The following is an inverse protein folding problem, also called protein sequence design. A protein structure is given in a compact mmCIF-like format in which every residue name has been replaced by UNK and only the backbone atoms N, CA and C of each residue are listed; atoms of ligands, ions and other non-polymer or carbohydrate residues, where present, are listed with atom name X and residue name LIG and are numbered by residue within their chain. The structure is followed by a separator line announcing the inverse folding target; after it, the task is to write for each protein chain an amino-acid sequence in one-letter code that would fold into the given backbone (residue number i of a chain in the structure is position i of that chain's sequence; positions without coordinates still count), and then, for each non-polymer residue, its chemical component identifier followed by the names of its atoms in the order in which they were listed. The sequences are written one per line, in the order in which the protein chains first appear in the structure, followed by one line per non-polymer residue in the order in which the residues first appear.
data_IF_648375210042
#
_entry.id   IF_648375210042
#
_cell.length_a   1.000
_cell.length_b   1.000
_cell.length_c   1.000
_cell.angle_alpha   90.00
_cell.angle_beta   90.00
_cell.angle_gamma   90.00
#
_symmetry.space_group_name_H-M   'P 1'
#
loop_
_entity.id
_entity.type
_entity.pdbx_description
1 polymer ?
#
# COMPACT_ATOMS: atom_id res chain seq x y z
N UNK A 1 -5.58 6.70 6.69
CA UNK A 1 -4.06 6.12 5.35
C UNK A 1 -3.12 5.36 6.49
N UNK A 2 -3.31 4.31 6.36
CA UNK A 2 -2.52 3.06 7.45
C UNK A 2 -0.68 3.19 7.00
N UNK A 3 -0.70 3.67 5.77
CA UNK A 3 1.22 3.45 4.94
C UNK A 3 1.75 4.69 5.52
N UNK A 4 1.31 5.77 5.74
CA UNK A 4 2.11 7.03 6.52
C UNK A 4 2.36 6.69 7.80
N UNK A 5 1.25 6.66 8.20
CA UNK A 5 1.40 6.12 9.82
C UNK A 5 2.21 4.86 10.02
N UNK A 6 2.71 3.90 9.22
CA UNK A 6 3.47 2.85 9.26
C UNK A 6 4.84 3.13 8.49
N UNK A 7 5.20 4.43 8.38
CA UNK A 7 6.47 5.49 8.09
C UNK A 7 6.94 4.55 6.77
N UNK A 8 5.89 4.36 5.63
CA UNK A 8 5.51 4.55 4.58
C UNK A 8 6.13 5.14 3.46
N UNK A 9 6.43 5.53 2.29
CA UNK A 9 6.60 6.54 1.45
C UNK A 9 5.49 7.27 1.22
N UNK A 10 5.67 8.62 1.17
CA UNK A 10 3.84 9.47 0.09
C UNK A 10 4.28 9.07 -1.49
N UNK A 11 3.44 8.75 -2.14
CA UNK A 11 3.90 8.74 -3.53
C UNK A 11 2.93 9.60 -4.58
N UNK A 12 3.32 10.33 -5.72
CA UNK A 12 2.37 11.29 -6.64
C UNK A 12 1.50 10.07 -6.76
N UNK A 13 0.43 10.55 -7.27
CA UNK A 13 -0.97 9.25 -8.12
C UNK A 13 -0.20 9.00 -8.68
N UNK A 14 0.81 9.63 -9.81
CA UNK A 14 0.66 9.31 -11.68
C UNK A 14 2.06 8.55 -11.57
N UNK A 15 3.01 8.25 -10.29
CA UNK A 15 3.95 7.14 -10.13
C UNK A 15 3.33 5.84 -10.65
N UNK A 16 4.66 5.39 -11.17
CA UNK A 16 4.68 4.10 -11.76
C UNK A 16 4.74 3.23 -10.68
N UNK A 17 4.65 3.23 -9.06
CA UNK A 17 4.78 2.54 -8.32
C UNK A 17 3.66 2.13 -6.93
N UNK A 18 4.30 0.55 -6.34
CA UNK A 18 3.87 0.48 -5.65
C UNK A 18 4.49 0.79 -4.06
N UNK A 19 4.15 1.19 -2.95
CA UNK A 19 4.72 0.93 -1.43
C UNK A 19 4.02 -0.28 -0.99
N UNK A 20 4.73 -1.00 -0.19
CA UNK A 20 5.24 -2.15 0.44
C UNK A 20 5.77 -1.78 1.55
N UNK A 21 4.66 -1.24 2.78
CA UNK A 21 5.43 -0.91 3.60
C UNK A 21 4.63 -1.95 5.09
N UNK A 22 5.57 -2.87 5.83
CA UNK A 22 5.49 -3.21 6.78
C UNK A 22 5.40 -3.05 8.21
N UNK A 23 4.13 -3.66 9.03
CA UNK A 23 3.97 -2.76 10.33
C UNK A 23 5.04 -3.67 11.28
N UNK A 24 5.83 -3.47 12.21
CA UNK A 24 6.61 -4.11 12.83
C UNK A 24 7.06 -4.93 12.15
N UNK A 25 7.81 -5.62 11.46
CA UNK A 25 8.67 -6.69 10.85
C UNK A 25 9.92 -7.33 12.06
N UNK A 26 9.32 -8.42 12.40
CA UNK A 26 10.54 -9.22 13.27
C UNK A 26 11.43 -9.45 12.03
N UNK A 27 11.63 -10.04 10.76
CA UNK A 27 12.64 -10.17 9.85
C UNK A 27 12.31 -9.85 8.59
N UNK A 28 13.15 -9.57 7.98
CA UNK A 28 14.15 -9.08 8.39
C UNK A 28 14.11 -8.04 9.09
N UNK A 29 15.04 -7.44 10.37
CA UNK A 29 15.13 -6.23 10.94
C UNK A 29 15.51 -5.54 10.56
N UNK A 30 14.63 -4.35 10.84
CA UNK A 30 14.74 -2.87 10.16
C UNK A 30 14.12 -2.72 8.35
N UNK A 31 13.69 -3.54 8.18
CA UNK A 31 12.81 -3.64 6.76
C UNK A 31 12.22 -2.74 6.96
N UNK A 32 12.52 -1.44 5.87
CA UNK A 32 11.43 0.09 5.56
C UNK A 32 10.44 -0.15 5.02
N UNK A 33 10.21 -1.66 4.35
CA UNK A 33 9.53 -1.75 3.01
C UNK A 33 10.45 -1.80 1.61
N UNK A 34 9.74 -1.92 0.41
CA UNK A 34 10.04 -1.60 -0.80
C UNK A 34 8.73 -0.85 -1.67
N UNK A 35 9.82 0.01 -2.64
CA UNK A 35 9.12 0.59 -3.61
C UNK A 35 9.36 -0.55 -4.82
N UNK A 36 7.81 -0.87 -5.48
CA UNK A 36 7.92 -1.66 -6.60
C UNK A 36 7.50 -1.22 -7.91
N UNK A 37 7.41 -1.92 -8.95
CA UNK A 37 7.01 -1.48 -10.00
C UNK A 37 5.75 -0.97 -9.79
N UNK A 38 4.42 -0.62 -10.75
CA UNK A 38 3.38 -0.74 -10.70
C UNK A 38 2.90 -1.80 -11.31
N UNK A 39 3.67 -2.73 -12.32
CA UNK A 39 3.48 -3.86 -13.34
C UNK A 39 3.68 -5.22 -12.54
N UNK A 40 4.20 -5.16 -11.26
CA UNK A 40 4.75 -6.84 -10.38
C UNK A 40 3.30 -6.72 -9.41
N UNK A 41 3.39 -8.12 -9.40
CA UNK A 41 2.41 -9.11 -9.14
C UNK A 41 2.98 -9.25 -8.01
N UNK A 42 2.33 -8.65 -6.44
CA UNK A 42 3.15 -9.37 -5.07
C UNK A 42 2.09 -10.67 -4.48
N UNK A 43 2.73 -11.64 -4.32
CA UNK A 43 1.80 -13.08 -3.36
C UNK A 43 2.40 -12.64 -2.22
N UNK A 44 1.52 -13.27 -1.22
CA UNK A 44 1.56 -13.62 0.18
C UNK A 44 1.16 -14.93 0.36
N UNK A 45 2.07 -15.99 0.53
CA UNK A 45 1.78 -17.38 1.11
C UNK A 45 1.84 -17.52 2.69
N UNK A 46 0.40 -17.60 3.16
CA UNK A 46 0.69 -17.27 4.53
C UNK A 46 1.16 -18.97 5.70
N UNK A 47 2.52 -18.64 6.06
CA UNK A 47 2.89 -20.15 6.60
C UNK A 47 2.35 -20.40 8.12
N UNK A 48 1.71 -21.76 7.96
CA UNK A 48 0.99 -22.50 9.07
C UNK A 48 -0.34 -21.83 9.24
N UNK A 49 -0.66 -21.26 8.39
CA UNK A 49 -2.13 -20.46 8.54
C UNK A 49 -3.11 -21.26 9.33
N UNK A 50 -3.79 -22.34 9.62
CA UNK A 50 -4.11 -22.98 10.60
C UNK A 50 -3.59 -22.92 12.45
N UNK A 51 -3.19 -22.45 12.26
CA UNK A 51 -2.57 -22.36 13.71
C UNK A 51 -1.97 -21.00 14.23
N UNK A 52 -1.96 -20.09 12.77
CA UNK A 52 -1.70 -18.63 12.87
C UNK A 52 -2.36 -18.32 12.16
N UNK A 53 -3.62 -18.00 12.01
CA UNK A 53 -4.56 -17.13 10.99
C UNK A 53 -4.35 -15.63 10.63
N UNK A 54 -4.15 -15.44 9.56
CA UNK A 54 -4.31 -13.96 8.96
C UNK A 54 -5.10 -13.58 8.38
N UNK A 55 -5.64 -12.45 8.45
CA UNK A 55 -6.96 -11.62 7.77
C UNK A 55 -6.18 -10.70 6.68
N UNK A 56 -6.93 -10.56 5.94
CA UNK A 56 -6.54 -8.96 4.29
C UNK A 56 -7.45 -8.80 4.37
N UNK A 57 -7.31 -7.01 4.36
CA UNK A 57 -8.42 -6.19 4.72
C UNK A 57 -8.20 -5.13 3.48
N UNK A 58 -8.99 -4.97 2.04
CA UNK A 58 -9.01 -3.91 1.46
C UNK A 58 -9.98 -2.62 1.79
N UNK A 59 -9.55 -1.53 1.96
CA UNK A 59 -10.48 -0.86 2.65
C UNK A 59 -11.63 -1.56 3.23
N UNK A 60 -12.61 -1.35 3.16
CA UNK A 60 -13.52 -1.78 4.40
C UNK A 60 -14.43 -3.30 4.06
N UNK A 61 -13.64 -3.83 3.12
CA UNK A 61 -13.68 -5.62 2.60
C UNK A 61 -12.63 -6.38 3.27
N UNK A 62 -13.18 -7.16 4.90
CA UNK A 62 -12.63 -8.22 5.35
C UNK A 62 -12.59 -9.44 5.06
N UNK A 63 -11.17 -9.91 4.84
CA UNK A 63 -11.62 -11.40 4.66
C UNK A 63 -10.59 -12.39 5.32
N UNK A 64 -11.40 -13.17 6.18
CA UNK A 64 -10.98 -13.78 7.25
C UNK A 64 -10.00 -15.29 6.66
N UNK A 65 -9.05 -15.52 7.71
CA UNK A 65 -7.89 -16.85 7.44
C UNK A 65 -8.14 -17.49 6.03
N UNK A 66 -7.42 -16.52 5.89
CA UNK A 66 -6.54 -16.45 4.22
C UNK A 66 -5.24 -17.38 4.01
N UNK A 67 -5.54 -18.18 3.13
CA UNK A 67 -4.20 -18.79 3.35
C UNK A 67 -3.09 -18.12 1.95
N UNK A 68 -3.45 -17.34 1.12
CA UNK A 68 -2.50 -16.50 0.11
C UNK A 68 -3.55 -15.60 -0.21
N UNK A 69 -2.85 -14.26 -0.52
CA UNK A 69 -3.19 -13.12 -1.00
C UNK A 69 -2.23 -12.52 -2.34
N UNK A 70 -3.36 -12.17 -3.37
CA UNK A 70 -2.22 -11.92 -4.80
C UNK A 70 -2.85 -10.06 -4.61
N UNK A 71 -1.92 -9.39 -5.10
CA UNK A 71 -2.21 -7.97 -5.18
C UNK A 71 -1.43 -7.39 -6.04
N UNK A 72 -2.10 -6.84 -6.97
CA UNK A 72 -1.58 -5.85 -8.49
C UNK A 72 -2.44 -4.97 -8.51
N UNK A 73 -1.86 -4.18 -9.55
CA UNK A 73 -2.93 -3.17 -9.82
C UNK A 73 -3.86 -3.35 -11.06
N UNK A 74 -4.99 -2.88 -11.05
CA UNK A 74 -5.81 -3.44 -11.96
C UNK A 74 -5.83 -2.00 -13.43
N UNK A 75 -5.41 -2.45 -14.51
CA UNK A 75 -5.70 -1.23 -15.73
C UNK A 75 -6.59 -0.83 -16.10
N UNK A 76 -8.02 -1.54 -15.21
CA UNK A 76 -9.38 -1.35 -15.96
C UNK A 76 -10.38 -0.25 -14.83
N UNK A 77 -10.04 -0.88 -13.52
CA UNK A 77 -10.82 0.05 -12.20
C UNK A 77 -9.52 1.39 -12.49
N UNK A 78 -10.85 2.64 -12.92
CA UNK A 78 -10.46 3.90 -12.28
C UNK A 78 -11.23 4.31 -10.98
N UNK A 79 -10.57 5.43 -10.40
CA UNK A 79 -11.73 6.24 -9.38
C UNK A 79 -11.82 8.10 -9.76
N UNK A 80 -12.50 8.66 -9.65
CA UNK A 80 -12.93 10.07 -10.16
C UNK A 80 -12.43 10.96 -9.00
N UNK A 81 -11.39 11.57 -8.98
CA UNK A 81 -10.95 12.72 -7.82
C UNK A 81 -11.57 13.79 -8.32
N UNK A 82 -12.05 14.76 -7.28
CA UNK A 82 -12.38 15.98 -7.65
C UNK A 82 -11.50 17.12 -6.45
N UNK A 83 -11.30 17.89 -7.35
CA UNK A 83 -10.44 18.90 -6.80
C UNK A 83 -10.41 20.46 -6.68
N UNK A 84 -9.81 21.06 -6.03
CA UNK A 84 -10.11 22.56 -6.74
C UNK A 84 -9.15 23.47 -7.50
N UNK A 85 -9.27 23.58 -8.41
CA UNK A 85 -8.39 24.39 -9.22
C UNK A 85 -7.30 25.19 -8.45
N UNK A 86 -7.63 25.87 -7.86
CA UNK A 86 -6.65 27.20 -7.16
C UNK A 86 -5.73 26.41 -6.43
N UNK A 87 -6.14 24.92 -5.96
CA UNK A 87 -5.29 23.97 -5.25
C UNK A 87 -4.91 22.56 -5.89
N UNK A 88 -3.49 22.61 -6.52
CA UNK A 88 -3.66 21.97 -7.29
C UNK A 88 -2.95 20.32 -6.54
N UNK A 89 -3.70 19.10 -6.64
CA UNK A 89 -3.31 18.09 -6.15
C UNK A 89 -1.82 17.65 -5.84
N UNK A 90 -0.66 17.68 -6.49
CA UNK A 90 0.29 17.56 -7.06
C UNK A 90 1.06 18.39 -5.82
N UNK A 91 1.02 19.74 -5.89
CA UNK A 91 1.27 20.58 -4.88
C UNK A 91 0.86 20.71 -3.74
N UNK A 92 -0.08 19.33 -3.35
CA UNK A 92 -0.66 19.28 -1.90
C UNK A 92 0.63 17.48 -1.71
N UNK A 93 0.41 17.02 -2.27
CA UNK A 93 1.35 15.64 -2.27
C UNK A 93 2.41 16.14 -2.31
N UNK A 94 3.11 17.29 -2.98
CA UNK A 94 4.45 17.46 -3.04
C UNK A 94 4.67 18.02 -1.50
N UNK A 95 3.96 18.99 -1.08
CA UNK A 95 4.09 19.43 0.50
C UNK A 95 4.30 18.43 1.38
N UNK A 96 3.72 17.60 1.16
CA UNK A 96 2.91 16.79 2.29
C UNK A 96 4.48 15.76 2.23
N UNK A 97 5.35 15.73 1.34
CA UNK A 97 6.77 14.84 0.87
C UNK A 97 7.80 15.57 1.77
N UNK A 98 7.73 16.81 2.16
CA UNK A 98 8.46 17.75 2.69
C UNK A 98 8.10 17.95 4.22
N UNK A 99 6.70 18.27 4.38
CA UNK A 99 6.71 18.32 5.88
C UNK A 99 7.20 17.46 6.95
N UNK A 100 7.77 16.38 6.53
CA UNK A 100 8.05 15.84 7.94
C UNK A 100 9.48 15.17 7.55
#
# INVERSE_FOLDING_TARGET
AYNLSAHGPILPLDAPLLALTPVSPFRPRRWRGALLSNKSTVRFDILEAEKRPVNAAADHTEVKAVTSVTVQESPTVTATLLFDPSHSWNERILAEQFRY
#
